data_IF_266944922098
#
_entry.id   IF_266944922098
#
_cell.length_a   1.000
_cell.length_b   1.000
_cell.length_c   1.000
_cell.angle_alpha   90.00
_cell.angle_beta   90.00
_cell.angle_gamma   90.00
#
_symmetry.space_group_name_H-M   'P 1'
#
loop_
_entity.id
_entity.type
_entity.pdbx_description
1 polymer ?
#
# COMPACT_ATOMS: atom_id res chain seq x y z
N UNK A 1 -19.39 27.17 -10.71
CA UNK A 1 -18.48 26.81 -10.74
C UNK A 1 -17.44 27.25 -12.13
N UNK A 2 -16.57 28.20 -12.37
CA UNK A 2 -15.52 28.18 -13.13
C UNK A 2 -14.28 27.33 -13.50
N UNK A 3 -14.60 26.45 -14.72
CA UNK A 3 -13.82 24.74 -14.86
C UNK A 3 -13.04 25.79 -15.83
N UNK A 4 -12.01 26.24 -15.48
CA UNK A 4 -10.62 26.36 -16.25
C UNK A 4 -10.24 25.58 -17.30
N UNK A 5 -10.46 26.11 -18.44
CA UNK A 5 -10.33 25.29 -19.48
C UNK A 5 -8.50 25.00 -19.46
N UNK A 6 -8.63 24.03 -19.24
CA UNK A 6 -7.22 23.03 -19.25
C UNK A 6 -6.51 23.37 -20.68
N UNK A 7 -5.33 23.76 -20.82
CA UNK A 7 -5.10 24.35 -22.82
C UNK A 7 -4.63 22.64 -22.86
N UNK A 8 -4.37 22.67 -23.95
CA UNK A 8 -3.58 21.17 -24.58
C UNK A 8 -2.74 20.47 -24.02
N UNK A 9 -1.21 20.99 -23.24
CA UNK A 9 -0.49 20.82 -23.05
C UNK A 9 -0.62 20.39 -21.76
N UNK A 10 -1.64 20.84 -21.10
CA UNK A 10 -2.15 20.23 -19.38
C UNK A 10 -2.80 18.83 -19.45
N UNK A 11 -3.68 19.14 -20.17
CA UNK A 11 -3.82 17.61 -21.01
C UNK A 11 -3.27 16.22 -21.30
N UNK A 12 -2.00 17.25 -21.96
CA UNK A 12 -1.24 15.90 -22.25
C UNK A 12 -0.36 15.86 -21.11
N UNK A 13 -0.10 16.27 -20.22
CA UNK A 13 0.52 16.19 -18.67
C UNK A 13 -0.32 15.26 -18.02
N UNK A 14 -1.79 15.59 -17.81
CA UNK A 14 -2.43 14.57 -17.40
C UNK A 14 -2.53 13.03 -17.74
N UNK A 15 -2.43 12.86 -19.07
CA UNK A 15 -2.76 11.94 -19.75
C UNK A 15 -1.29 11.57 -19.70
N UNK A 16 -0.11 11.78 -19.63
CA UNK A 16 1.42 11.30 -19.08
C UNK A 16 1.08 10.49 -17.64
N UNK A 17 0.69 11.63 -16.44
CA UNK A 17 0.57 11.00 -15.55
C UNK A 17 -0.46 10.06 -14.94
N UNK A 18 -1.45 10.35 -15.97
CA UNK A 18 -2.18 9.01 -15.99
C UNK A 18 -1.59 7.43 -16.29
N UNK A 19 -1.05 7.45 -17.05
CA UNK A 19 -0.22 6.65 -17.93
C UNK A 19 0.54 5.88 -16.82
N UNK A 20 1.21 6.60 -15.97
CA UNK A 20 2.49 6.56 -14.94
C UNK A 20 1.61 5.49 -14.05
N UNK A 21 0.41 5.88 -13.41
CA UNK A 21 -0.44 6.02 -12.27
C UNK A 21 -0.94 4.25 -13.01
N UNK A 22 -0.98 4.44 -14.12
CA UNK A 22 -1.62 2.51 -14.68
C UNK A 22 -0.51 1.77 -14.78
N UNK A 23 1.04 2.19 -15.16
CA UNK A 23 2.44 1.15 -15.38
C UNK A 23 2.42 0.84 -13.51
N UNK A 24 2.17 1.64 -12.49
CA UNK A 24 1.99 1.97 -11.27
C UNK A 24 0.90 0.92 -10.32
N UNK A 25 -0.28 0.81 -11.06
CA UNK A 25 -1.04 -0.41 -11.05
C UNK A 25 -0.55 -1.24 -11.07
N UNK A 26 -0.10 -1.73 -12.31
CA UNK A 26 0.12 -2.59 -12.84
C UNK A 26 1.43 -3.98 -12.17
N UNK A 27 2.61 -2.42 -11.74
CA UNK A 27 3.54 -3.30 -10.93
C UNK A 27 3.38 -3.77 -9.51
N UNK A 28 2.56 -2.97 -8.75
CA UNK A 28 1.28 -3.10 -7.51
C UNK A 28 0.83 -4.40 -7.42
N UNK A 29 0.31 -4.69 -8.80
CA UNK A 29 -0.42 -6.34 -8.69
C UNK A 29 0.92 -7.26 -9.09
N UNK A 30 1.72 -7.32 -9.87
CA UNK A 30 2.77 -7.86 -10.09
C UNK A 30 3.92 -8.43 -9.01
N UNK A 31 3.96 -7.43 -7.90
CA UNK A 31 4.53 -7.69 -6.79
C UNK A 31 3.72 -7.57 -5.37
N UNK A 32 2.54 -7.99 -5.56
CA UNK A 32 1.47 -8.48 -4.95
C UNK A 32 1.02 -7.36 -3.98
N UNK A 33 2.01 -6.00 -3.89
CA UNK A 33 1.35 -5.28 -3.22
C UNK A 33 -0.23 -4.75 -3.34
N UNK A 34 -1.03 -4.77 -4.48
CA UNK A 34 -2.43 -4.41 -4.86
C UNK A 34 -2.95 -6.28 -5.01
N UNK A 35 -4.20 -5.98 -4.47
CA UNK A 35 -4.65 -6.79 -5.19
C UNK A 35 -6.17 -6.41 -5.97
N UNK A 36 -6.04 -7.65 -7.38
CA UNK A 36 -7.20 -7.17 -8.41
C UNK A 36 -8.64 -6.89 -7.55
N UNK A 37 -9.31 -7.08 -6.28
CA UNK A 37 -10.09 -7.22 -5.90
C UNK A 37 -10.20 -5.91 -5.24
N UNK A 38 -9.22 -5.36 -5.26
CA UNK A 38 -8.99 -3.88 -4.45
C UNK A 38 -8.97 -2.74 -5.49
N UNK A 39 -8.84 -3.22 -6.62
CA UNK A 39 -8.62 -2.36 -7.58
C UNK A 39 -11.26 -2.36 -8.62
N UNK A 40 -11.01 -3.83 -8.29
CA UNK A 40 -12.13 -3.79 -8.85
C UNK A 40 -13.32 -3.25 -7.68
N UNK A 41 -12.99 -3.25 -6.71
CA UNK A 41 -13.65 -2.18 -5.17
C UNK A 41 -13.59 -0.91 -5.87
N UNK A 42 -12.74 -0.16 -6.17
CA UNK A 42 -12.34 1.07 -5.96
C UNK A 42 -11.51 1.09 -4.47
N UNK A 43 -10.80 0.65 -4.04
CA UNK A 43 -10.46 1.11 -2.86
C UNK A 43 -9.96 1.83 -2.57
N UNK A 44 -10.11 3.02 -1.87
CA UNK A 44 -9.73 4.26 -1.25
C UNK A 44 -7.93 4.51 -0.83
N UNK A 45 -7.70 3.30 -0.18
CA UNK A 45 -6.49 3.42 0.57
C UNK A 45 -5.54 3.09 -0.60
N UNK A 46 -6.14 2.40 -1.78
CA UNK A 46 -5.38 2.39 -3.32
C UNK A 46 -5.09 3.36 -3.84
N UNK A 47 -6.62 4.43 -3.87
CA UNK A 47 -6.39 6.20 -4.57
C UNK A 47 -5.98 6.88 -3.82
N UNK A 48 -5.59 6.61 -2.68
CA UNK A 48 -4.43 7.29 -1.82
C UNK A 48 -3.17 6.85 -1.58
N UNK A 49 -3.08 5.60 -1.65
CA UNK A 49 -1.85 4.80 -2.19
C UNK A 49 -1.10 5.28 -3.25
N UNK A 50 -1.75 5.46 -4.93
CA UNK A 50 -1.08 5.50 -5.93
C UNK A 50 -0.40 6.73 -5.98
N UNK A 51 -1.06 7.61 -5.72
CA UNK A 51 0.29 8.59 -6.12
C UNK A 51 1.41 9.07 -5.54
N UNK A 52 1.31 8.50 -4.01
CA UNK A 52 2.84 8.27 -3.10
C UNK A 52 3.24 7.17 -4.33
N UNK A 53 3.01 5.86 -4.24
CA UNK A 53 3.77 4.98 -5.26
C UNK A 53 4.12 5.11 -6.18
N UNK A 54 3.40 6.27 -6.99
CA UNK A 54 3.51 6.49 -8.45
C UNK A 54 4.78 7.22 -8.59
N UNK A 55 5.08 8.11 -7.38
CA UNK A 55 6.29 8.78 -7.20
C UNK A 55 7.52 7.69 -6.93
N UNK A 56 7.53 6.78 -6.33
CA UNK A 56 8.36 5.87 -6.33
C UNK A 56 8.67 5.00 -7.17
N UNK A 57 7.62 4.60 -8.10
CA UNK A 57 7.77 3.97 -9.60
C UNK A 57 8.36 4.66 -10.42
N UNK A 58 8.12 5.81 -10.85
CA UNK A 58 8.39 7.13 -11.48
C UNK A 58 9.97 7.32 -11.67
N UNK A 59 10.75 7.27 -10.15
CA UNK A 59 11.61 8.03 -9.78
C UNK A 59 12.52 6.69 -9.68
N UNK A 60 12.14 5.66 -9.53
CA UNK A 60 13.05 4.49 -9.56
C UNK A 60 13.05 3.03 -10.02
N UNK A 61 12.01 2.90 -10.76
CA UNK A 61 11.55 1.53 -11.39
C UNK A 61 11.60 1.99 -13.05
N UNK A 62 11.14 2.92 -13.20
CA UNK A 62 10.68 3.71 -14.82
C UNK A 62 11.60 5.15 -14.81
N UNK A 63 12.63 4.82 -15.46
CA UNK A 63 14.17 5.94 -15.51
C UNK A 63 13.15 6.59 -16.40
N UNK A 64 12.80 6.35 -17.25
CA UNK A 64 12.30 7.50 -18.53
C UNK A 64 10.83 7.78 -17.96
N UNK A 65 10.23 7.48 -17.30
CA UNK A 65 9.02 8.13 -16.69
C UNK A 65 8.65 9.61 -16.82
N UNK A 66 7.61 10.34 -17.15
CA UNK A 66 7.06 11.42 -16.70
C UNK A 66 7.97 12.47 -15.89
N UNK A 67 8.35 11.72 -14.82
CA UNK A 67 9.04 12.23 -13.54
C UNK A 67 10.25 11.40 -13.50
N UNK A 68 10.80 10.85 -14.16
CA UNK A 68 12.22 9.71 -13.95
C UNK A 68 13.11 10.15 -13.88
N UNK A 69 14.11 9.81 -13.45
CA UNK A 69 15.71 10.30 -13.55
C UNK A 69 16.76 11.31 -14.93
N UNK A 70 16.38 9.77 -15.62
CA UNK A 70 16.85 9.74 -17.13
C UNK A 70 15.82 11.74 -17.54
N UNK A 71 14.60 11.62 -17.66
CA UNK A 71 14.40 12.79 -18.00
C UNK A 71 14.87 14.39 -17.11
N UNK A 72 15.12 13.68 -15.71
CA UNK A 72 15.22 15.31 -14.92
C UNK A 72 16.96 15.24 -15.66
N UNK A 73 17.24 14.29 -15.51
CA UNK A 73 19.13 14.64 -15.62
C UNK A 73 19.22 15.58 -17.32
N UNK A 74 18.40 15.03 -17.96
CA UNK A 74 18.52 15.63 -19.29
C UNK A 74 17.74 17.10 -19.34
N UNK A 75 17.28 17.95 -18.21
CA UNK A 75 16.71 18.62 -18.50
C UNK A 75 14.57 18.75 -19.19
N UNK A 76 14.36 17.35 -19.65
CA UNK A 76 12.96 17.61 -19.87
C UNK A 76 12.30 18.60 -19.41
N UNK A 77 11.30 18.82 -20.01
CA UNK A 77 9.79 19.70 -19.25
C UNK A 77 9.40 18.38 -18.25
N UNK A 78 9.22 18.61 -17.08
CA UNK A 78 7.88 17.60 -16.73
C UNK A 78 6.38 18.25 -16.68
N UNK A 79 5.73 17.57 -16.15
CA UNK A 79 4.32 17.96 -16.05
C UNK A 79 3.90 18.98 -15.20
N UNK A 80 2.97 19.58 -15.82
CA UNK A 80 2.95 20.40 -14.81
C UNK A 80 2.57 21.06 -13.61
N UNK A 81 2.43 19.79 -13.30
CA UNK A 81 1.98 19.30 -11.45
C UNK A 81 2.99 18.95 -11.07
N UNK A 82 4.72 18.41 -11.33
CA UNK A 82 5.44 18.38 -10.78
C UNK A 82 6.74 19.62 -10.91
N UNK A 83 6.20 20.79 -11.89
CA UNK A 83 7.28 21.58 -12.59
C UNK A 83 7.85 22.25 -11.52
N UNK A 84 6.87 22.64 -10.52
CA UNK A 84 7.58 23.36 -8.84
C UNK A 84 8.40 22.88 -8.09
N UNK A 85 8.29 21.49 -8.45
CA UNK A 85 9.03 20.17 -7.56
C UNK A 85 10.26 19.84 -8.14
N UNK A 86 10.71 20.10 -9.46
CA UNK A 86 11.87 19.84 -10.11
C UNK A 86 13.26 19.01 -9.43
N UNK A 87 13.93 20.01 -8.53
CA UNK A 87 14.98 20.06 -7.60
C UNK A 87 14.66 18.57 -6.94
N UNK A 88 13.54 19.11 -6.02
CA UNK A 88 13.18 17.68 -4.48
C UNK A 88 12.88 16.46 -5.84
N UNK A 89 12.27 16.15 -6.85
CA UNK A 89 12.33 14.88 -7.79
C UNK A 89 13.53 14.67 -7.76
N UNK A 90 14.64 15.40 -8.33
CA UNK A 90 15.62 14.82 -8.52
C UNK A 90 16.43 14.79 -7.56
N UNK A 91 16.34 15.14 -6.52
CA UNK A 91 16.80 14.44 -5.14
C UNK A 91 16.59 13.58 -4.54
N UNK A 92 14.66 13.11 -4.97
CA UNK A 92 14.66 12.06 -4.33
C UNK A 92 14.62 10.73 -4.91
N UNK A 93 14.73 10.91 -6.73
CA UNK A 93 15.71 9.75 -6.92
C UNK A 93 17.06 9.63 -6.80
N UNK A 94 17.40 10.35 -6.66
CA UNK A 94 19.46 10.36 -5.81
C UNK A 94 18.85 9.20 -4.82
N UNK A 95 18.12 9.50 -3.85
CA UNK A 95 17.75 9.38 -2.35
C UNK A 95 17.34 7.41 -2.93
N UNK A 96 16.22 7.31 -3.73
CA UNK A 96 15.21 6.33 -4.08
C UNK A 96 16.91 4.78 -4.36
N UNK A 97 17.68 5.44 -5.34
CA UNK A 97 18.47 4.96 -6.06
C UNK A 97 20.12 4.71 -4.97
N UNK A 98 19.82 5.59 -3.73
CA UNK A 98 20.86 4.83 -2.74
C UNK A 98 20.51 4.01 -1.66
N UNK A 99 18.87 3.17 -1.93
CA UNK A 99 18.50 2.38 -1.06
C UNK A 99 18.47 1.24 -1.34
N UNK A 100 19.25 0.46 -0.58
CA UNK A 100 19.28 -1.44 -0.99
C UNK A 100 17.59 -1.69 -0.74
N UNK A 101 17.61 -2.66 -1.23
CA UNK A 101 16.20 -3.83 -1.85
C UNK A 101 15.15 -4.09 -0.64
N UNK A 102 15.90 -3.89 0.45
CA UNK A 102 15.34 -4.57 1.59
C UNK A 102 14.55 -3.04 2.15
N UNK A 103 15.54 -1.91 2.25
CA UNK A 103 14.76 -0.70 2.55
C UNK A 103 13.47 -0.48 1.25
N UNK A 104 13.93 -0.46 0.05
CA UNK A 104 13.26 -0.16 -0.70
C UNK A 104 11.83 -1.05 -0.48
N UNK A 105 11.74 -2.54 -0.03
CA UNK A 105 10.86 -2.99 -0.31
C UNK A 105 9.72 -2.48 0.95
N UNK A 106 10.21 -2.24 2.07
CA UNK A 106 9.76 -1.73 3.08
C UNK A 106 8.90 -0.14 3.26
N UNK A 107 10.03 0.33 2.08
CA UNK A 107 9.16 1.69 1.98
C UNK A 107 8.63 1.53 1.14
N UNK A 108 8.20 0.72 0.00
CA UNK A 108 7.42 0.34 -0.69
C UNK A 108 5.99 -0.16 0.06
N UNK A 109 6.05 -1.03 1.16
CA UNK A 109 4.86 -1.35 1.64
C UNK A 109 4.34 -0.21 2.65
N UNK A 110 4.97 0.68 3.11
CA UNK A 110 4.95 1.70 4.09
C UNK A 110 4.02 3.06 2.61
N UNK A 111 4.37 2.95 1.32
CA UNK A 111 3.92 4.05 0.69
C UNK A 111 2.57 3.03 0.52
N UNK A 112 2.27 2.22 0.27
CA UNK A 112 1.43 1.03 -0.18
C UNK A 112 0.11 1.23 0.84
N UNK A 113 -1.03 0.87 0.44
CA UNK A 113 -2.76 0.56 1.23
C UNK A 113 -2.37 0.59 2.78
N UNK A 114 -1.24 -0.37 2.88
CA UNK A 114 -1.42 -0.86 4.32
C UNK A 114 -0.66 0.06 5.28
N UNK A 115 0.08 1.53 4.67
CA UNK A 115 1.16 2.33 5.47
C UNK A 115 0.04 2.90 5.77
N UNK A 116 -0.89 3.35 5.15
CA UNK A 116 -1.98 4.42 5.79
C UNK A 116 -2.45 4.57 7.71
N UNK A 117 -2.12 5.44 7.97
CA UNK A 117 -2.22 4.99 9.75
C UNK A 117 -4.09 5.42 10.15
N UNK A 118 -4.54 6.08 8.59
CA UNK A 118 -5.87 6.57 9.21
C UNK A 118 -7.11 5.53 8.67
N UNK A 119 -6.69 5.52 7.21
CA UNK A 119 -7.50 4.22 6.45
C UNK A 119 -8.25 3.03 7.06
N UNK A 120 -7.52 2.57 7.74
CA UNK A 120 -7.39 1.10 8.26
C UNK A 120 -8.29 0.78 9.65
N UNK A 121 -8.41 2.11 10.26
CA UNK A 121 -9.29 2.12 11.33
C UNK A 121 -10.97 2.38 11.25
N UNK A 122 -11.08 2.74 9.91
CA UNK A 122 -12.65 3.21 9.62
C UNK A 122 -12.69 1.79 9.17
N UNK A 123 -12.00 0.93 7.90
CA UNK A 123 -12.34 -0.14 7.86
C UNK A 123 -12.81 -1.44 8.67
N UNK A 124 -12.05 -1.31 9.49
CA UNK A 124 -11.92 -2.26 11.00
C UNK A 124 -13.71 -1.67 11.78
N UNK A 125 -13.83 -0.62 11.72
CA UNK A 125 -15.10 -0.25 12.24
C UNK A 125 -16.45 -0.42 11.31
N UNK A 126 -15.88 -0.45 9.82
CA UNK A 126 -17.39 -1.06 8.99
C UNK A 126 -17.36 -2.34 9.18
N UNK A 127 -15.70 -3.40 8.89
CA UNK A 127 -16.38 -4.80 9.16
C UNK A 127 -16.98 -4.75 10.27
N UNK A 128 -16.50 -4.60 12.08
CA UNK A 128 -17.29 -4.74 13.03
C UNK A 128 -18.95 -4.41 12.44
N UNK A 129 -19.18 -3.26 12.22
CA UNK A 129 -20.47 -2.86 11.73
C UNK A 129 -21.40 -4.21 11.14
N UNK A 130 -21.11 -4.63 9.96
CA UNK A 130 -21.54 -5.97 9.16
C UNK A 130 -21.50 -6.62 10.17
N UNK A 131 -20.26 -7.52 11.11
CA UNK A 131 -20.69 -8.81 12.02
C UNK A 131 -22.01 -8.24 12.80
N UNK A 132 -22.38 -7.08 13.18
CA UNK A 132 -22.95 -6.67 14.37
C UNK A 132 -24.72 -7.31 13.82
N UNK A 133 -24.40 -6.53 12.67
CA UNK A 133 -26.06 -6.63 11.66
C UNK A 133 -26.19 -7.78 11.35
N UNK A 134 -25.22 -8.65 11.32
CA UNK A 134 -25.73 -10.18 10.99
C UNK A 134 -25.80 -11.14 12.08
N UNK A 135 -25.45 -10.56 13.68
CA UNK A 135 -26.08 -11.42 14.50
C UNK A 135 -27.43 -10.51 15.38
N UNK A 136 -27.70 -9.40 14.87
CA UNK A 136 -29.13 -8.74 15.28
C UNK A 136 -30.71 -9.70 14.57
N UNK A 137 -30.32 -10.21 13.11
CA UNK A 137 -30.75 -11.22 12.72
C UNK A 137 -31.43 -12.47 12.88
N UNK A 138 -30.17 -12.62 13.86
CA UNK A 138 -31.02 -14.27 14.34
C UNK A 138 -31.62 -14.79 15.72
N UNK A 139 -32.18 -13.18 16.38
CA UNK A 139 -32.36 -13.68 17.78
C UNK A 139 -33.97 -12.60 17.93
N UNK A 140 -34.52 -12.99 16.96
CA UNK A 140 -36.29 -12.38 17.30
C UNK A 140 -36.81 -13.91 17.17
N UNK A 141 -36.55 -14.58 18.51
CA UNK A 141 -37.72 -15.47 19.04
C UNK A 141 -36.97 -16.32 20.64
N UNK A 142 -38.19 -15.51 21.50
CA UNK A 142 -38.33 -15.96 22.76
C UNK A 142 -37.56 -15.89 23.85
N UNK A 143 -37.31 -16.05 25.22
CA UNK A 143 -38.20 -15.42 26.14
C UNK A 143 -37.63 -15.17 27.27
N UNK A 144 -38.21 -14.12 28.12
CA UNK A 144 -38.09 -14.20 29.40
C UNK A 144 -37.28 -14.79 30.71
N UNK A 145 -36.36 -14.46 31.38
CA UNK A 145 -36.42 -14.53 33.33
C UNK A 145 -35.02 -14.17 33.75
N UNK A 146 -35.13 -13.20 34.99
CA UNK A 146 -34.86 -13.15 35.70
C UNK A 146 -33.06 -13.47 36.72
N UNK A 147 -32.38 -12.30 36.49
CA UNK A 147 -31.92 -12.18 38.26
C UNK A 147 -30.71 -12.00 38.53
N UNK A 148 -30.63 -10.48 38.95
CA UNK A 148 -29.15 -10.51 39.91
C UNK A 148 -27.86 -10.59 40.39
N UNK A 149 -26.75 -9.97 40.44
CA UNK A 149 -25.64 -9.67 41.19
C UNK A 149 -24.51 -9.63 40.81
N UNK A 150 -23.73 -8.77 41.32
CA UNK A 150 -22.31 -8.13 41.83
C UNK A 150 -21.05 -8.38 41.02
N UNK A 151 -20.42 -7.23 40.70
CA UNK A 151 -18.98 -6.85 40.79
C UNK A 151 -17.48 -8.04 40.69
N UNK A 152 -17.08 -7.72 39.90
CA UNK A 152 -15.51 -8.09 40.14
C UNK A 152 -14.57 -8.15 38.88
N UNK A 153 -13.33 -6.74 38.82
CA UNK A 153 -12.46 -6.85 38.98
C UNK A 153 -11.59 -7.34 37.79
N UNK A 154 -10.90 -6.83 37.22
CA UNK A 154 -9.53 -6.76 35.94
C UNK A 154 -9.24 -7.49 36.55
N UNK A 155 -8.16 -8.78 35.70
CA UNK A 155 -6.93 -9.27 35.14
C UNK A 155 -7.16 -10.85 34.93
N UNK A 156 -6.62 -10.92 33.93
CA UNK A 156 -5.97 -12.39 33.53
C UNK A 156 -5.33 -11.74 32.50
N UNK A 157 -3.76 -12.10 33.10
CA UNK A 157 -2.32 -12.03 32.54
C UNK A 157 -2.53 -13.55 31.74
N UNK A 158 -2.53 -13.61 30.31
CA UNK A 158 -1.59 -14.87 30.27
C UNK A 158 -1.11 -15.00 28.37
N UNK A 159 0.41 -14.88 28.76
CA UNK A 159 1.02 -15.94 28.44
C UNK A 159 1.35 -16.22 26.85
N UNK A 160 2.51 -15.79 26.45
CA UNK A 160 3.87 -16.45 25.48
C UNK A 160 2.98 -17.92 24.79
N UNK A 161 3.79 -17.83 22.98
CA UNK A 161 3.89 -18.77 22.70
C UNK A 161 4.76 -18.48 21.51
N UNK A 162 6.04 -17.95 22.10
CA UNK A 162 7.27 -18.39 20.99
C UNK A 162 7.28 -19.73 20.61
N UNK A 163 7.40 -20.52 19.45
CA UNK A 163 7.89 -21.63 18.83
C UNK A 163 8.98 -21.38 18.05
N UNK A 164 10.05 -21.25 18.76
CA UNK A 164 11.69 -21.49 17.71
C UNK A 164 10.94 -22.56 16.92
N UNK A 165 10.81 -22.74 15.53
CA UNK A 165 11.66 -23.77 14.65
C UNK A 165 13.01 -23.89 14.43
N UNK A 166 14.00 -24.55 14.85
CA UNK A 166 15.41 -24.97 15.00
C UNK A 166 15.61 -26.24 14.32
N UNK A 167 15.70 -26.33 12.98
CA UNK A 167 16.60 -27.88 12.57
C UNK A 167 17.56 -27.56 12.20
N UNK A 168 18.62 -28.22 12.09
CA UNK A 168 20.02 -27.75 12.06
C UNK A 168 20.39 -29.20 10.69
N UNK A 169 21.38 -28.44 9.98
CA UNK A 169 22.07 -29.34 9.12
C UNK A 169 22.64 -30.98 9.63
N UNK A 170 22.63 -31.58 8.64
CA UNK A 170 23.67 -33.24 8.42
C UNK A 170 24.12 -33.42 7.26
N UNK A 171 24.79 -33.23 6.34
CA UNK A 171 25.20 -34.19 5.23
C UNK A 171 26.04 -35.43 5.70
N UNK A 172 26.21 -36.22 4.98
CA UNK A 172 27.39 -36.40 4.67
C UNK A 172 27.91 -36.58 3.02
N UNK A 173 29.07 -36.88 2.99
CA UNK A 173 29.83 -36.97 1.38
C UNK A 173 30.10 -38.06 0.86
N UNK A 174 30.08 -38.54 -0.48
CA UNK A 174 31.12 -39.04 -1.09
C UNK A 174 30.57 -39.57 -1.84
N UNK A 175 31.16 -39.96 -3.70
CA UNK A 175 31.13 -40.72 -4.53
C UNK A 175 31.31 -41.95 -4.87
N UNK A 176 31.33 -42.90 -5.63
CA UNK A 176 32.15 -42.83 -7.03
C UNK A 176 31.70 -43.26 -8.38
N UNK A 177 31.73 -43.51 -9.08
CA UNK A 177 31.77 -44.28 -10.47
C UNK A 177 30.45 -44.97 -11.57
N UNK A 178 30.16 -44.58 -12.04
CA UNK A 178 30.27 -45.15 -13.90
C UNK A 178 30.46 -44.29 -14.82
#
# INVERSE_FOLDING_TARGET
FHGKIRTLQEADDVQLVTVLFSETLMWGLTVKLLSTQQLADRDPCVLLALPRLSILVGCRLLPDSPIGSNRLAVGYRLPFMFNSSRSELAYLCRQLYALRPDQLCRLTRWLGPNGLPNLIYNQKLSTRLSDYEQTANANSSSEVHNEIKTTSSATIINTTCGSRLSLSSITPSSAPHT
#
